data_IF_168033236071
#
_entry.id   IF_168033236071
#
_cell.length_a   1.000
_cell.length_b   1.000
_cell.length_c   1.000
_cell.angle_alpha   90.00
_cell.angle_beta   90.00
_cell.angle_gamma   90.00
#
_symmetry.space_group_name_H-M   'P 1'
#
loop_
_entity.id
_entity.type
_entity.pdbx_description
1 polymer ?
#
# COMPACT_ATOMS: atom_id res chain seq x y z
N UNK A 1 -34.07 13.35 3.01
CA UNK A 1 -33.19 13.87 3.16
C UNK A 1 -31.90 13.41 2.40
N UNK A 2 -31.54 13.82 1.22
CA UNK A 2 -30.51 13.31 0.81
C UNK A 2 -29.03 13.85 0.83
N UNK A 3 -28.17 12.60 1.05
CA UNK A 3 -26.90 12.88 2.02
C UNK A 3 -25.49 13.59 0.37
N UNK A 4 -25.05 14.12 0.56
CA UNK A 4 -24.39 14.67 -0.46
C UNK A 4 -23.86 13.89 -1.04
N UNK A 5 -23.42 13.54 -2.33
CA UNK A 5 -22.34 12.42 -3.17
C UNK A 5 -21.20 13.33 -2.89
N UNK A 6 -20.30 12.70 -2.11
CA UNK A 6 -18.53 12.41 -2.03
C UNK A 6 -18.11 12.64 -3.38
N UNK A 7 -17.81 13.90 -3.79
CA UNK A 7 -17.44 13.91 -4.89
C UNK A 7 -16.02 13.83 -4.64
N UNK A 8 -15.51 12.64 -5.84
CA UNK A 8 -13.77 12.72 -5.80
C UNK A 8 -12.92 11.96 -5.43
N UNK A 9 -12.88 10.60 -5.81
CA UNK A 9 -11.60 9.45 -5.29
C UNK A 9 -11.15 8.78 -6.44
N UNK A 10 -11.79 9.16 -8.12
CA UNK A 10 -11.86 7.92 -8.87
C UNK A 10 -10.53 8.15 -9.61
N UNK A 11 -9.40 8.83 -9.55
CA UNK A 11 -8.37 8.61 -10.57
C UNK A 11 -7.38 8.62 -9.87
N UNK A 12 -6.72 7.79 -9.55
CA UNK A 12 -5.23 7.31 -9.43
C UNK A 12 -5.25 6.40 -10.93
N UNK A 13 -5.00 6.96 -12.51
CA UNK A 13 -5.32 6.58 -13.54
C UNK A 13 -3.50 5.78 -14.06
N UNK A 14 -2.44 6.03 -13.08
CA UNK A 14 -1.34 5.08 -13.27
C UNK A 14 -1.29 3.53 -12.88
N UNK A 15 -0.71 3.26 -13.85
CA UNK A 15 -1.31 1.48 -13.71
C UNK A 15 0.06 1.30 -13.13
N UNK A 16 0.24 0.82 -11.84
CA UNK A 16 1.44 0.56 -11.38
C UNK A 16 2.18 -0.81 -11.52
N UNK A 17 1.23 -2.07 -12.19
CA UNK A 17 1.72 -3.03 -11.97
C UNK A 17 2.26 -2.61 -13.47
N UNK A 18 1.72 -2.27 -15.01
CA UNK A 18 2.32 -2.15 -15.91
C UNK A 18 3.58 -1.37 -15.88
N UNK A 19 3.68 -0.10 -15.16
CA UNK A 19 5.04 0.12 -14.55
C UNK A 19 5.89 -0.14 -14.62
N UNK A 20 5.73 -0.97 -13.28
CA UNK A 20 6.62 -2.39 -12.54
C UNK A 20 7.00 -3.15 -14.00
N UNK A 21 6.24 -3.34 -15.02
CA UNK A 21 6.60 -4.67 -15.81
C UNK A 21 7.71 -4.22 -17.24
N UNK A 22 6.66 -2.56 -18.10
CA UNK A 22 7.27 -2.08 -19.11
C UNK A 22 7.82 -0.94 -18.88
N UNK A 23 7.79 0.07 -17.59
CA UNK A 23 8.15 0.96 -16.95
C UNK A 23 9.93 0.87 -17.84
N UNK A 24 10.32 2.48 -17.02
CA UNK A 24 11.45 2.76 -17.41
C UNK A 24 12.24 1.76 -16.44
N UNK A 25 13.47 1.65 -16.62
CA UNK A 25 14.48 0.69 -15.99
C UNK A 25 14.51 1.11 -14.44
N UNK A 26 14.32 2.05 -13.60
CA UNK A 26 14.18 2.24 -12.12
C UNK A 26 13.11 2.27 -11.73
N UNK A 27 12.04 2.24 -12.80
CA UNK A 27 10.56 1.88 -12.09
C UNK A 27 10.70 0.32 -11.64
N UNK A 28 10.56 0.01 -12.77
CA UNK A 28 10.79 -1.60 -12.59
C UNK A 28 11.97 -2.32 -11.31
N UNK A 29 13.11 -1.96 -11.30
CA UNK A 29 14.09 -1.62 -10.33
C UNK A 29 13.52 -1.62 -8.62
N UNK A 30 12.48 -0.31 -8.62
CA UNK A 30 11.88 -0.17 -7.38
C UNK A 30 11.07 -0.62 -7.41
N UNK A 31 9.95 -1.54 -8.29
CA UNK A 31 8.94 -2.34 -7.85
C UNK A 31 9.55 -3.44 -7.59
N UNK A 32 10.46 -4.07 -8.01
CA UNK A 32 11.48 -5.41 -7.81
C UNK A 32 11.89 -5.05 -6.37
N UNK A 33 12.92 -4.37 -5.94
CA UNK A 33 12.95 -4.22 -4.83
C UNK A 33 12.04 -4.14 -4.10
N UNK A 34 11.17 -3.35 -4.09
CA UNK A 34 9.78 -3.72 -2.78
C UNK A 34 9.30 -5.34 -2.55
N UNK A 35 9.34 -5.65 -3.51
CA UNK A 35 8.74 -7.29 -3.31
C UNK A 35 9.83 -7.62 -2.36
N UNK A 36 11.64 -7.98 -2.77
CA UNK A 36 12.51 -8.43 -2.04
C UNK A 36 12.45 -7.66 -0.59
N UNK A 37 12.67 -6.83 -0.55
CA UNK A 37 12.39 -6.10 0.44
C UNK A 37 11.29 -6.75 1.92
N UNK A 38 10.17 -6.39 1.18
CA UNK A 38 8.77 -7.42 1.93
C UNK A 38 9.32 -8.48 2.55
N UNK A 39 9.68 -9.34 1.91
CA UNK A 39 10.06 -10.78 1.73
C UNK A 39 10.63 -10.98 3.02
N UNK A 40 11.83 -9.84 3.11
CA UNK A 40 12.71 -9.97 3.97
C UNK A 40 12.16 -9.58 5.15
N UNK A 41 11.06 -8.53 5.49
CA UNK A 41 10.67 -7.87 6.84
C UNK A 41 9.61 -9.01 7.07
N UNK A 42 9.15 -9.84 6.55
CA UNK A 42 8.01 -10.30 7.22
C UNK A 42 8.18 -12.25 6.68
N UNK A 43 7.81 -12.79 6.78
CA UNK A 43 7.61 -14.48 6.05
C UNK A 43 6.24 -14.80 5.86
N UNK A 44 5.89 -15.07 4.23
CA UNK A 44 4.54 -15.28 3.85
C UNK A 44 4.06 -16.63 3.44
N UNK A 45 5.31 -17.35 3.29
CA UNK A 45 5.08 -18.66 2.92
C UNK A 45 3.80 -19.45 4.02
N UNK A 46 2.58 -20.20 3.53
CA UNK A 46 1.70 -20.45 4.42
C UNK A 46 1.32 -19.55 4.84
N UNK A 47 0.80 -18.41 4.86
CA UNK A 47 0.09 -17.33 5.94
C UNK A 47 -0.75 -16.84 4.61
N UNK A 48 -2.10 -16.21 5.35
CA UNK A 48 -2.99 -15.51 4.53
C UNK A 48 -2.89 -13.95 4.51
N UNK A 49 -2.49 -13.57 3.25
CA UNK A 49 -2.33 -12.10 3.11
C UNK A 49 -2.89 -11.17 2.72
N UNK A 50 -3.20 -10.34 3.57
CA UNK A 50 -3.98 -9.09 2.48
C UNK A 50 -3.02 -8.15 2.27
N UNK A 51 -3.65 -7.64 0.98
CA UNK A 51 -2.50 -6.44 0.41
C UNK A 51 -3.66 -5.30 0.71
N UNK A 52 -3.97 -3.94 1.98
CA UNK A 52 -4.55 -3.30 1.40
C UNK A 52 -4.37 -2.28 0.61
N UNK A 53 -4.80 -1.52 -0.34
CA UNK A 53 -4.47 -0.50 -1.37
C UNK A 53 -3.47 -1.45 -2.33
N UNK A 54 -4.36 -2.29 -3.10
CA UNK A 54 -3.37 -3.39 -3.81
C UNK A 54 -3.08 -2.66 -4.77
N UNK A 55 -4.01 -1.35 -5.39
CA UNK A 55 -3.79 -0.83 -6.62
C UNK A 55 -4.19 -1.67 -7.93
N UNK A 56 -3.56 -1.87 -8.77
CA UNK A 56 -3.30 -2.55 -10.19
C UNK A 56 -2.23 -4.07 -10.32
N UNK A 57 -1.82 -4.24 -8.75
CA UNK A 57 -1.08 -5.45 -8.56
C UNK A 57 0.04 -5.67 -8.61
N UNK A 58 1.17 -4.37 -8.70
CA UNK A 58 2.54 -4.14 -8.66
C UNK A 58 2.89 -4.92 -7.55
N UNK A 59 2.06 -5.76 -6.04
CA UNK A 59 2.73 -6.33 -5.11
C UNK A 59 2.02 -7.71 -5.48
N UNK A 60 0.86 -7.64 -5.43
CA UNK A 60 0.12 -8.72 -5.03
C UNK A 60 0.57 -9.81 -6.55
N UNK A 61 0.36 -9.41 -7.60
CA UNK A 61 0.83 -10.09 -9.38
C UNK A 61 1.99 -11.37 -8.45
N UNK A 62 3.53 -10.15 -8.29
CA UNK A 62 4.41 -11.22 -7.84
C UNK A 62 4.33 -12.33 -6.64
N UNK A 63 3.38 -11.58 -5.44
CA UNK A 63 3.40 -12.41 -4.72
C UNK A 63 2.66 -13.99 -4.69
N UNK A 64 1.71 -13.47 -5.87
CA UNK A 64 0.67 -14.95 -6.41
C UNK A 64 1.86 -15.70 -7.26
N UNK A 65 2.63 -14.89 -8.17
CA UNK A 65 3.82 -15.97 -9.13
C UNK A 65 4.47 -16.94 -8.00
N UNK A 66 4.48 -16.00 -6.99
CA UNK A 66 5.61 -16.68 -5.95
C UNK A 66 5.21 -18.06 -5.19
N UNK A 67 3.40 -17.91 -5.03
CA UNK A 67 2.68 -19.29 -4.57
C UNK A 67 1.72 -18.77 -3.12
N UNK A 68 2.10 -17.48 -3.07
CA UNK A 68 1.63 -16.61 -1.78
C UNK A 68 0.07 -16.73 -2.08
N UNK A 69 -0.63 -17.15 -0.84
CA UNK A 69 -2.15 -16.90 -0.24
C UNK A 69 -2.61 -15.58 -0.12
N UNK A 70 -2.76 -14.57 -0.91
CA UNK A 70 -2.60 -12.91 -1.16
C UNK A 70 -4.18 -12.47 -1.63
N UNK A 71 -4.61 -11.62 -0.72
CA UNK A 71 -6.00 -11.15 -1.53
C UNK A 71 -6.03 -9.93 -1.41
N UNK A 72 -6.48 -9.29 -2.52
CA UNK A 72 -6.31 -8.04 -2.67
C UNK A 72 -7.28 -7.17 -2.26
N UNK A 73 -7.46 -5.61 -1.73
CA UNK A 73 -8.55 -5.03 -1.56
C UNK A 73 -8.04 -3.43 -1.94
N UNK A 74 -8.63 -2.85 -2.28
CA UNK A 74 -8.94 -1.33 -3.16
C UNK A 74 -10.07 -0.71 -2.82
N UNK A 75 -9.82 0.32 -2.58
CA UNK A 75 -11.18 1.44 -2.51
C UNK A 75 -11.56 2.21 -3.96
N UNK A 76 -10.68 1.46 -5.18
CA UNK A 76 -10.84 2.01 -6.27
C UNK A 76 -11.66 0.62 -6.75
N UNK A 77 -12.82 0.91 -7.40
CA UNK A 77 -13.18 -0.25 -8.15
C UNK A 77 -12.59 -0.21 -9.45
N UNK A 78 -12.31 0.73 -10.28
CA UNK A 78 -11.41 0.58 -11.21
C UNK A 78 -10.21 0.06 -11.46
N UNK A 79 -9.42 0.21 -10.64
CA UNK A 79 -7.69 -0.01 -9.75
C UNK A 79 -8.27 -1.73 -9.79
N UNK A 80 -9.33 -2.33 -9.41
CA UNK A 80 -9.84 -3.57 -8.90
C UNK A 80 -9.94 -4.54 -10.26
N UNK A 81 -10.59 -3.48 -11.16
CA UNK A 81 -10.98 -4.18 -12.66
C UNK A 81 -9.85 -4.05 -13.62
N UNK A 82 -9.21 -3.11 -13.31
CA UNK A 82 -7.86 -3.45 -14.47
C UNK A 82 -6.58 -4.64 -13.32
N UNK A 83 -6.77 -4.70 -12.14
CA UNK A 83 -6.24 -6.03 -11.28
C UNK A 83 -6.66 -7.44 -12.07
N UNK A 84 -7.70 -7.08 -11.68
CA UNK A 84 -8.48 -8.71 -12.52
C UNK A 84 -8.02 -9.03 -14.12
N UNK A 85 -8.05 -7.95 -15.03
CA UNK A 85 -7.42 -7.82 -15.89
C UNK A 85 -6.11 -8.71 -16.58
N UNK A 86 -5.25 -7.80 -15.29
CA UNK A 86 -3.84 -8.38 -15.10
C UNK A 86 -3.39 -9.79 -14.62
N UNK A 87 -4.46 -10.02 -13.81
CA UNK A 87 -4.37 -11.50 -13.40
C UNK A 87 -4.79 -12.53 -14.36
N UNK A 88 -6.03 -12.48 -15.09
CA UNK A 88 -6.42 -13.21 -16.25
C UNK A 88 -5.20 -13.25 -17.14
N UNK A 89 -4.48 -12.19 -17.66
CA UNK A 89 -3.33 -12.12 -18.94
C UNK A 89 -1.70 -13.18 -17.89
N UNK A 90 -1.71 -12.70 -16.53
CA UNK A 90 -1.03 -13.55 -16.29
C UNK A 90 -0.97 -15.42 -15.91
N UNK A 91 -2.75 -15.38 -16.41
CA UNK A 91 -2.93 -16.86 -15.79
C UNK A 91 -3.05 -17.26 -14.41
N UNK A 92 -3.40 -16.01 -13.10
CA UNK A 92 -2.90 -16.26 -11.98
C UNK A 92 -4.58 -15.93 -11.68
N UNK A 93 -4.85 -16.28 -10.49
CA UNK A 93 -6.56 -16.34 -10.00
C UNK A 93 -5.74 -15.47 -8.28
N UNK A 94 -6.72 -14.60 -7.81
CA UNK A 94 -6.34 -14.02 -7.05
C UNK A 94 -8.21 -13.65 -6.27
N UNK A 95 -8.39 -13.63 -4.86
CA UNK A 95 -9.45 -13.01 -4.45
C UNK A 95 -9.35 -11.80 -4.16
N UNK A 96 -10.23 -10.41 -5.06
CA UNK A 96 -9.75 -9.03 -5.16
C UNK A 96 -11.17 -7.95 -4.96
N UNK A 97 -11.25 -7.68 -3.62
CA UNK A 97 -12.23 -6.80 -3.32
C UNK A 97 -12.58 -5.20 -3.89
N UNK A 98 -13.33 -4.60 -4.17
CA UNK A 98 -13.62 -3.23 -4.02
C UNK A 98 -14.41 -2.32 -2.89
N UNK A 99 -14.05 -1.36 -2.52
CA UNK A 99 -14.33 -1.14 -1.34
C UNK A 99 -15.06 -1.93 0.15
N UNK A 100 -15.26 -2.79 -0.01
CA UNK A 100 -15.53 -3.14 1.82
C UNK A 100 -15.12 -4.93 1.39
N UNK A 101 -14.46 -4.93 2.71
CA UNK A 101 -14.06 -6.61 3.10
C UNK A 101 -15.03 -7.34 3.70
N UNK A 102 -15.06 -8.52 3.25
CA UNK A 102 -16.00 -9.34 4.04
C UNK A 102 -15.58 -9.30 5.71
N UNK A 103 -17.01 -8.71 6.83
CA UNK A 103 -16.33 -8.37 8.04
C UNK A 103 -15.97 -9.58 9.25
N UNK A 104 -15.90 -10.73 8.62
CA UNK A 104 -15.08 -12.09 8.95
C UNK A 104 -13.90 -12.44 8.66
N UNK A 105 -13.66 -11.91 7.35
CA UNK A 105 -12.10 -11.88 7.26
C UNK A 105 -11.69 -11.60 8.07
N UNK A 106 -10.13 -12.51 8.16
CA UNK A 106 -9.48 -12.74 9.17
C UNK A 106 -7.80 -13.25 8.41
N UNK A 107 -7.02 -12.61 8.34
CA UNK A 107 -5.67 -12.54 7.59
C UNK A 107 -4.54 -12.56 8.80
N UNK A 108 -3.57 -13.42 8.36
CA UNK A 108 -2.35 -13.52 9.10
C UNK A 108 -1.13 -12.47 8.71
N UNK A 109 -1.09 -12.36 7.31
CA UNK A 109 -0.25 -10.55 7.28
C UNK A 109 -1.26 -9.91 7.07
N UNK A 110 -1.64 -8.91 6.84
CA UNK A 110 -1.92 -7.66 6.32
C UNK A 110 -0.69 -6.00 5.92
N UNK A 111 -0.60 -6.07 4.69
CA UNK A 111 0.64 -5.12 4.07
C UNK A 111 0.01 -3.71 3.61
N UNK A 112 0.25 -2.79 4.18
CA UNK A 112 0.08 -1.46 3.78
C UNK A 112 1.40 -0.86 3.27
N UNK A 113 1.40 -1.05 1.56
CA UNK A 113 2.72 -0.11 1.09
C UNK A 113 2.35 0.84 0.45
N UNK A 114 2.87 2.21 0.66
CA UNK A 114 2.48 3.35 0.86
C UNK A 114 1.05 3.39 0.38
N UNK A 115 0.06 2.77 1.51
CA UNK A 115 -1.32 3.41 1.21
C UNK A 115 -1.35 4.58 2.32
N UNK A 116 -0.99 5.12 3.51
CA UNK A 116 -1.34 5.77 4.64
C UNK A 116 -0.95 7.16 4.27
N UNK A 117 -0.18 7.36 3.22
CA UNK A 117 -0.04 8.32 2.79
C UNK A 117 -0.98 9.46 1.89
N UNK A 118 -1.36 8.46 1.48
CA UNK A 118 -3.16 9.27 0.47
C UNK A 118 -4.19 8.91 1.68
N UNK A 119 -4.50 8.52 2.97
CA UNK A 119 -5.75 8.67 3.54
C UNK A 119 -5.59 9.48 4.78
N UNK A 120 -6.86 10.75 4.57
CA UNK A 120 -7.29 11.30 5.65
C UNK A 120 -7.16 10.97 7.01
N UNK A 121 -7.87 9.95 7.18
CA UNK A 121 -8.05 9.28 8.53
C UNK A 121 -7.56 8.05 8.78
N UNK A 122 -5.80 8.10 8.44
CA UNK A 122 -4.87 7.15 9.24
C UNK A 122 -5.29 6.10 10.07
N UNK A 123 -6.23 6.97 11.38
CA UNK A 123 -6.26 5.85 12.33
C UNK A 123 -7.28 4.99 12.17
N UNK A 124 -8.65 5.92 11.69
CA UNK A 124 -9.78 4.73 10.50
C UNK A 124 -9.34 3.91 10.04
N UNK A 125 -8.37 3.61 9.41
CA UNK A 125 -8.08 2.86 8.39
C UNK A 125 -7.49 1.54 9.31
N UNK A 126 -6.36 1.95 10.21
CA UNK A 126 -5.55 1.04 11.20
C UNK A 126 -6.51 0.74 12.01
N UNK A 127 -7.44 0.94 12.44
CA UNK A 127 -8.91 0.22 13.05
C UNK A 127 -9.58 -0.60 12.53
N UNK A 128 -9.76 -0.59 11.36
CA UNK A 128 -10.31 -1.47 10.49
C UNK A 128 -9.48 -2.27 10.16
N UNK A 129 -7.58 -1.90 9.93
CA UNK A 129 -7.15 -3.34 9.79
C UNK A 129 -7.11 -4.33 11.09
N UNK A 130 -7.17 -3.73 12.16
CA UNK A 130 -6.92 -4.64 13.06
C UNK A 130 -7.69 -5.42 13.18
N UNK A 131 -9.48 -5.51 12.55
CA UNK A 131 -10.17 -6.20 12.52
C UNK A 131 -9.87 -7.18 12.27
N UNK A 132 -9.31 -7.05 10.97
CA UNK A 132 -9.07 -8.28 10.06
C UNK A 132 -7.62 -8.93 10.06
N UNK A 133 -6.75 -8.55 11.33
CA UNK A 133 -5.73 -9.37 11.57
C UNK A 133 -6.09 -10.29 12.30
N UNK A 134 -5.45 -11.59 12.07
CA UNK A 134 -5.75 -12.77 12.64
C UNK A 134 -5.18 -12.53 14.22
N UNK A 135 -5.08 -13.32 15.17
CA UNK A 135 -4.63 -13.33 16.22
C UNK A 135 -3.12 -13.51 16.03
N UNK A 136 -2.24 -12.92 16.96
CA UNK A 136 -0.66 -12.71 16.57
C UNK A 136 -0.04 -12.13 15.19
N UNK A 137 -1.44 -11.64 14.35
CA UNK A 137 -0.87 -11.49 12.65
C UNK A 137 -0.47 -10.64 12.60
N UNK A 138 0.24 -10.04 11.70
CA UNK A 138 2.01 -9.15 11.73
C UNK A 138 0.70 -7.86 10.18
N UNK A 139 0.89 -6.91 11.03
CA UNK A 139 0.49 -5.59 10.24
C UNK A 139 2.02 -4.86 9.34
N UNK A 140 2.63 -5.06 7.88
CA UNK A 140 3.11 -4.63 7.33
C UNK A 140 2.97 -3.41 7.10
N UNK A 141 3.93 -2.66 7.43
CA UNK A 141 3.76 -1.20 6.74
C UNK A 141 5.02 -0.21 6.02
N UNK A 142 4.89 -0.06 4.92
CA UNK A 142 5.79 0.80 4.05
C UNK A 142 5.63 2.30 3.72
N UNK A 143 6.23 2.91 4.40
CA UNK A 143 6.37 4.15 4.31
C UNK A 143 7.47 5.12 3.07
N UNK A 144 7.05 5.88 2.32
CA UNK A 144 7.91 6.91 1.81
C UNK A 144 8.71 7.66 2.43
N UNK A 145 10.00 8.22 2.67
CA UNK A 145 10.47 9.04 3.30
C UNK A 145 10.92 10.20 2.70
N UNK A 146 9.77 10.93 3.20
CA UNK A 146 9.50 12.58 2.12
C UNK A 146 10.56 13.61 2.24
N UNK A 147 11.32 13.14 3.33
CA UNK A 147 12.86 14.12 3.35
C UNK A 147 13.89 13.68 2.45
N UNK A 148 13.60 12.00 1.41
CA UNK A 148 14.55 11.71 0.98
C UNK A 148 14.87 12.54 -0.15
N UNK A 149 16.51 13.03 -0.39
CA UNK A 149 16.79 13.94 -1.65
C UNK A 149 16.37 13.42 -3.03
N UNK A 150 16.07 12.11 -3.24
CA UNK A 150 15.21 11.66 -4.37
C UNK A 150 14.11 12.61 -4.55
N UNK A 151 12.89 12.63 -3.96
CA UNK A 151 11.51 12.30 -3.69
C UNK A 151 11.30 13.68 -3.68
N UNK A 152 12.33 14.72 -2.78
CA UNK A 152 12.55 16.41 -2.76
C UNK A 152 12.98 16.79 -4.51
N UNK A 153 13.94 16.20 -4.87
CA UNK A 153 14.57 16.63 -6.40
C UNK A 153 13.12 15.97 -6.68
N UNK A 154 12.28 14.97 -7.19
CA UNK A 154 10.98 14.75 -8.19
C UNK A 154 9.74 16.02 -7.86
N UNK A 155 9.94 16.45 -6.75
CA UNK A 155 9.19 18.01 -6.46
C UNK A 155 9.47 18.61 -6.78
N UNK A 156 10.68 19.47 -7.46
CA UNK A 156 11.54 20.44 -7.67
C UNK A 156 11.28 20.68 -9.14
N UNK A 157 11.97 19.21 -9.48
CA UNK A 157 11.91 18.80 -11.11
C UNK A 157 9.95 19.30 -11.58
N UNK A 158 9.14 18.70 -11.12
CA UNK A 158 7.79 19.13 -11.30
C UNK A 158 7.46 20.29 -11.59
N UNK A 159 7.94 21.52 -10.32
CA UNK A 159 7.38 22.56 -10.35
C UNK A 159 8.44 23.51 -11.39
N UNK A 160 9.58 22.77 -11.47
CA UNK A 160 10.13 23.46 -12.57
C UNK A 160 10.08 23.07 -14.12
N UNK A 161 9.05 22.00 -14.24
CA UNK A 161 8.41 21.64 -15.74
C UNK A 161 6.67 22.47 -16.21
N UNK A 162 6.92 23.14 -15.02
CA UNK A 162 5.57 24.26 -15.24
C UNK A 162 4.14 23.41 -14.65
N UNK A 163 4.02 22.14 -14.38
CA UNK A 163 2.78 21.29 -13.81
C UNK A 163 2.32 22.11 -12.61
N UNK A 164 0.77 22.69 -12.99
CA UNK A 164 0.66 23.26 -12.11
C UNK A 164 0.39 22.57 -10.60
N UNK A 165 0.54 23.44 -9.44
CA UNK A 165 0.09 22.58 -8.70
C UNK A 165 -1.43 21.74 -8.61
N UNK A 166 -2.51 22.03 -9.10
CA UNK A 166 -3.82 21.52 -9.51
C UNK A 166 -3.59 20.07 -10.38
N UNK A 167 -2.41 20.23 -11.07
CA UNK A 167 -2.20 18.66 -11.73
C UNK A 167 -1.28 17.20 -10.61
N UNK A 168 -0.61 18.52 -9.85
CA UNK A 168 -0.10 17.16 -8.74
C UNK A 168 -0.48 17.06 -7.73
N UNK A 169 -1.95 17.90 -7.24
CA UNK A 169 -2.64 17.59 -5.99
C UNK A 169 -3.26 16.44 -6.31
N UNK A 170 -3.88 15.93 -6.75
CA UNK A 170 -5.06 14.22 -7.90
C UNK A 170 -3.83 13.42 -7.12
N UNK A 171 -2.93 13.59 -7.39
CA UNK A 171 -1.37 12.07 -7.49
C UNK A 171 -1.31 12.38 -6.23
N UNK A 172 -1.29 13.47 -5.74
CA UNK A 172 0.09 13.46 -4.08
C UNK A 172 -0.86 13.34 -3.26
N UNK A 173 0.08 12.47 -1.94
CA UNK A 173 -0.38 11.94 -1.08
C UNK A 173 -0.81 13.56 0.09
N UNK A 174 -2.30 13.04 0.51
CA UNK A 174 -2.72 14.14 1.22
C UNK A 174 -2.23 15.08 2.32
N UNK A 175 -1.17 14.05 2.93
CA UNK A 175 0.01 14.31 4.16
C UNK A 175 1.20 13.43 4.12
N UNK A 176 2.02 13.71 3.80
CA UNK A 176 3.46 12.21 4.09
C UNK A 176 3.13 12.46 5.66
N UNK A 177 3.33 10.99 6.34
CA UNK A 177 3.25 10.66 7.42
C UNK A 177 4.98 10.41 7.80
N UNK A 178 5.06 11.46 8.72
CA UNK A 178 6.47 11.31 9.39
C UNK A 178 5.97 10.03 10.35
N UNK A 179 7.87 9.43 10.63
CA UNK A 179 7.34 8.29 11.38
C UNK A 179 7.48 8.42 12.97
N UNK A 180 8.06 9.75 13.49
CA UNK A 180 7.11 9.80 14.94
C UNK A 180 6.12 9.55 14.97
N UNK A 181 5.03 10.21 14.16
CA UNK A 181 3.48 10.20 14.37
C UNK A 181 2.83 8.79 13.28
N UNK A 182 3.68 7.93 12.83
CA UNK A 182 3.17 6.75 12.60
C UNK A 182 3.16 6.10 13.55
N UNK A 183 4.61 5.80 14.72
CA UNK A 183 4.73 5.54 15.75
C UNK A 183 3.44 5.62 17.04
N UNK A 184 2.58 6.94 16.66
CA UNK A 184 2.40 7.55 18.15
C UNK A 184 0.56 6.71 17.86
N UNK A 185 0.60 6.58 16.30
CA UNK A 185 -0.51 6.01 16.11
C UNK A 185 -0.88 4.34 16.13
N UNK A 186 0.51 3.76 16.28
CA UNK A 186 0.99 2.07 16.60
C UNK A 186 0.17 2.14 18.09
N UNK A 187 1.26 3.36 19.04
CA UNK A 187 1.53 2.89 20.12
C UNK A 187 -0.08 3.10 20.88
N UNK A 188 -1.02 4.23 20.46
CA UNK A 188 -2.25 4.85 20.65
C UNK A 188 -3.51 3.43 20.99
N UNK A 189 -2.88 2.62 19.36
CA UNK A 189 -3.69 1.07 19.66
C UNK A 189 -3.17 -0.21 20.36
N UNK A 190 -2.65 -0.06 21.07
CA UNK A 190 -2.01 -0.91 22.26
C UNK A 190 -0.59 -1.58 21.00
N UNK A 191 -0.15 -1.10 19.85
CA UNK A 191 0.52 -1.92 18.99
C UNK A 191 2.07 -1.72 19.35
N UNK A 192 2.74 -2.66 18.51
CA UNK A 192 4.43 -2.10 18.40
C UNK A 192 4.93 -2.32 17.40
N UNK A 193 6.00 -1.45 17.07
CA UNK A 193 7.14 -2.19 16.07
C UNK A 193 7.80 -2.99 16.73
N UNK A 194 8.13 -4.01 15.76
CA UNK A 194 8.97 -5.20 16.02
C UNK A 194 9.80 -5.24 15.12
N UNK A 195 10.35 -4.90 13.96
CA UNK A 195 11.05 -4.87 12.73
C UNK A 195 10.79 -3.77 12.07
N UNK A 196 12.44 -2.83 12.04
CA UNK A 196 12.54 -1.98 10.83
C UNK A 196 13.09 -2.18 10.01
N UNK A 197 12.98 -2.06 8.54
CA UNK A 197 14.25 -1.78 8.04
C UNK A 197 14.17 -0.74 6.77
N UNK A 198 15.27 -0.46 6.81
CA UNK A 198 16.10 1.15 4.88
C UNK A 198 15.75 -0.24 4.06
N UNK A 199 14.87 0.33 3.21
CA UNK A 199 14.97 0.05 1.80
C UNK A 199 15.49 1.46 0.99
N UNK A 200 16.06 0.63 -0.32
CA UNK A 200 16.27 1.77 -1.55
C UNK A 200 16.93 2.86 -1.15
N UNK A 201 17.93 2.78 -0.44
CA UNK A 201 19.10 3.74 0.43
C UNK A 201 18.30 4.68 1.13
N UNK A 202 17.17 4.13 1.75
CA UNK A 202 16.49 5.25 2.33
C UNK A 202 15.61 5.45 1.92
N UNK A 203 15.06 5.38 0.94
CA UNK A 203 14.09 5.86 0.09
C UNK A 203 12.68 5.51 0.61
N UNK A 204 12.40 4.35 1.30
CA UNK A 204 11.45 3.39 1.94
C UNK A 204 11.74 2.83 3.43
N UNK A 205 10.96 3.30 4.32
CA UNK A 205 11.21 2.64 5.58
C UNK A 205 9.57 1.58 5.98
N UNK A 206 10.19 0.13 6.22
CA UNK A 206 9.46 -0.90 6.41
C UNK A 206 9.71 -1.19 7.78
N UNK A 207 8.16 -1.72 7.92
CA UNK A 207 7.67 -1.91 10.06
C UNK A 207 6.98 -3.17 9.43
N UNK A 208 7.13 -3.92 10.32
CA UNK A 208 6.83 -5.17 11.00
C UNK A 208 6.25 -4.70 12.63
N UNK A 209 4.30 -4.77 12.34
CA UNK A 209 4.38 -4.51 13.28
C UNK A 209 3.09 -5.62 14.57
N UNK A 210 3.43 -5.76 15.22
CA UNK A 210 2.41 -6.59 16.20
C UNK A 210 1.13 -5.14 16.68
N UNK A 211 0.14 -5.71 16.16
CA UNK A 211 -1.25 -4.58 16.86
C UNK A 211 -1.80 -5.86 18.39
N UNK A 212 -2.44 -5.30 19.67
CA UNK A 212 -3.35 -5.67 20.13
C UNK A 212 -4.47 -6.08 19.61
N UNK A 213 -5.58 -6.80 19.60
CA UNK A 213 -6.49 -6.90 19.30
C UNK A 213 -7.55 -5.98 20.23
N UNK A 214 -8.01 -5.40 19.81
CA UNK A 214 -8.99 -4.42 20.40
C UNK A 214 -10.46 -5.24 21.57
#
# INVERSE_FOLDING_TARGET
MTLPSSGGTDTFEYDLFEASRSGSYLERMFHRRRVAELTRIVELDKQRVLEFGCNTGAILIPLRRNGVDVVGYDISAANVDRLRVHLVAEGLEAKVHAGELPEDAQFDVVLLVNVLEYVAEKGSVLDKIARHLAPNGWLVVCLADPSHPFIRFGKLRAFLSGRSHDDIDEAEPTRPLAEPEFLELIITRGGRVVRRAWGMGRLNCWYAVKLRKL
#
